data_IF_245358229883
#
_entry.id   IF_245358229883
#
_cell.length_a   1.000
_cell.length_b   1.000
_cell.length_c   1.000
_cell.angle_alpha   90.00
_cell.angle_beta   90.00
_cell.angle_gamma   90.00
#
_symmetry.space_group_name_H-M   'P 1'
#
loop_
_entity.id
_entity.type
_entity.pdbx_description
1 polymer ?
#
# COMPACT_ATOMS: atom_id res chain seq x y z
N UNK A 1 -17.98 26.29 -23.04
CA UNK A 1 -17.85 26.16 -21.94
C UNK A 1 -19.19 25.64 -21.21
N UNK A 2 -18.69 23.75 -20.86
CA UNK A 2 -19.29 22.91 -20.15
C UNK A 2 -20.19 23.38 -18.99
N UNK A 3 -21.59 23.83 -18.42
CA UNK A 3 -22.30 23.84 -17.57
C UNK A 3 -22.42 23.00 -16.89
N UNK A 4 -22.41 22.61 -15.72
CA UNK A 4 -22.91 21.33 -14.95
C UNK A 4 -23.58 22.09 -13.36
N UNK A 5 -24.44 21.16 -13.09
CA UNK A 5 -25.03 21.14 -11.74
C UNK A 5 -25.07 20.63 -10.57
N UNK A 6 -25.16 20.48 -9.53
CA UNK A 6 -24.75 19.37 -8.42
C UNK A 6 -25.59 17.55 -8.89
N UNK A 7 -26.24 17.81 -9.13
CA UNK A 7 -27.83 16.93 -9.48
C UNK A 7 -26.97 16.01 -10.49
N UNK A 8 -27.21 16.55 -11.68
CA UNK A 8 -26.43 16.10 -12.84
C UNK A 8 -25.40 15.38 -12.83
N UNK A 9 -24.16 16.18 -11.99
CA UNK A 9 -23.24 15.47 -11.40
C UNK A 9 -23.11 14.24 -10.86
N UNK A 10 -24.23 14.46 -9.71
CA UNK A 10 -24.43 13.06 -8.43
C UNK A 10 -24.65 12.23 -9.27
N UNK A 11 -25.84 12.00 -10.14
CA UNK A 11 -26.53 11.42 -11.10
C UNK A 11 -24.97 10.69 -12.03
N UNK A 12 -24.13 11.39 -12.67
CA UNK A 12 -23.17 10.78 -13.95
C UNK A 12 -22.10 9.81 -12.86
N UNK A 13 -22.21 11.12 -11.73
CA UNK A 13 -20.98 9.72 -10.79
C UNK A 13 -21.33 8.59 -9.98
N UNK A 14 -23.01 8.24 -10.01
CA UNK A 14 -23.72 6.89 -9.85
C UNK A 14 -23.34 5.91 -10.76
N UNK A 15 -23.68 6.22 -12.20
CA UNK A 15 -23.55 5.53 -13.23
C UNK A 15 -21.92 5.32 -13.57
N UNK A 16 -21.12 6.51 -13.34
CA UNK A 16 -19.53 5.97 -13.91
C UNK A 16 -19.37 5.45 -12.62
N UNK A 17 -19.06 5.47 -11.65
CA UNK A 17 -19.03 4.41 -10.43
C UNK A 17 -19.50 2.78 -10.64
N UNK A 18 -20.77 2.72 -11.25
CA UNK A 18 -21.44 1.41 -11.58
C UNK A 18 -20.36 0.68 -12.96
N UNK A 19 -20.32 1.85 -13.92
CA UNK A 19 -19.37 1.57 -15.05
C UNK A 19 -17.67 0.75 -14.68
N UNK A 20 -17.54 1.61 -13.54
CA UNK A 20 -15.89 1.01 -13.43
C UNK A 20 -15.73 0.04 -12.45
N UNK A 21 -16.58 -0.29 -11.42
CA UNK A 21 -17.26 -1.58 -10.81
C UNK A 21 -17.41 -2.78 -11.99
N UNK A 22 -18.21 -2.51 -12.63
CA UNK A 22 -18.43 -3.83 -13.78
C UNK A 22 -16.91 -4.00 -14.53
N UNK A 23 -16.40 -3.05 -14.72
CA UNK A 23 -15.01 -3.68 -15.46
C UNK A 23 -14.33 -4.16 -13.97
N UNK A 24 -14.56 -3.83 -13.09
CA UNK A 24 -13.73 -4.98 -12.22
C UNK A 24 -12.74 -3.98 -10.92
N UNK A 25 -13.08 -2.78 -11.16
CA UNK A 25 -12.70 -2.01 -10.81
C UNK A 25 -13.19 -1.31 -9.27
N UNK A 26 -12.86 -1.64 -7.64
CA UNK A 26 -13.44 -1.92 -6.35
C UNK A 26 -13.97 0.15 -6.19
N UNK A 27 -13.17 0.83 -6.74
CA UNK A 27 -13.57 2.53 -6.87
C UNK A 27 -13.82 2.81 -5.85
N UNK A 28 -13.43 2.31 -4.35
CA UNK A 28 -14.04 3.01 -3.38
C UNK A 28 -12.93 4.41 -3.03
N UNK A 29 -12.06 4.32 -2.91
CA UNK A 29 -11.20 6.15 -2.76
C UNK A 29 -11.88 6.88 -3.71
N UNK A 30 -11.91 6.38 -5.23
CA UNK A 30 -12.14 7.34 -6.15
C UNK A 30 -13.39 7.94 -6.22
N UNK A 31 -14.49 6.98 -5.52
CA UNK A 31 -15.49 7.82 -5.43
C UNK A 31 -15.83 8.65 -4.14
N UNK A 32 -14.75 8.47 -3.34
CA UNK A 32 -14.74 9.49 -2.19
C UNK A 32 -14.08 10.48 -2.84
N UNK A 33 -13.77 11.08 -3.77
CA UNK A 33 -12.95 11.75 -4.72
C UNK A 33 -13.95 12.23 -5.30
N UNK A 34 -14.53 11.86 -6.41
CA UNK A 34 -15.83 12.23 -6.90
C UNK A 34 -17.07 13.24 -6.22
N UNK A 35 -17.00 12.25 -4.86
CA UNK A 35 -17.68 12.85 -3.68
C UNK A 35 -17.87 14.24 -3.26
N UNK A 36 -16.35 14.49 -2.95
CA UNK A 36 -15.82 15.61 -2.68
C UNK A 36 -15.56 16.55 -3.62
N UNK A 37 -15.39 16.78 -5.10
CA UNK A 37 -15.95 17.32 -5.89
C UNK A 37 -17.25 17.62 -6.08
N UNK A 38 -18.25 16.66 -6.13
CA UNK A 38 -19.66 16.96 -6.35
C UNK A 38 -19.79 18.13 -4.94
N UNK A 39 -19.73 17.72 -4.13
CA UNK A 39 -19.62 18.38 -2.61
C UNK A 39 -19.29 20.04 -2.96
N UNK A 40 -18.33 20.27 -3.61
CA UNK A 40 -17.57 21.68 -3.84
C UNK A 40 -18.59 22.38 -5.00
N UNK A 41 -18.65 21.88 -6.00
CA UNK A 41 -20.07 22.10 -6.99
C UNK A 41 -21.25 22.63 -6.53
N UNK A 42 -21.62 21.74 -5.37
CA UNK A 42 -22.97 22.22 -4.69
C UNK A 42 -23.04 23.39 -3.78
N UNK A 43 -21.51 23.30 -2.73
CA UNK A 43 -21.32 24.52 -2.25
C UNK A 43 -20.88 25.70 -2.53
N UNK A 44 -20.83 25.77 -3.90
CA UNK A 44 -20.42 26.95 -4.70
C UNK A 44 -21.97 27.56 -5.54
N UNK A 45 -23.12 26.95 -5.64
CA UNK A 45 -24.55 27.38 -6.53
C UNK A 45 -25.16 26.18 -5.98
N UNK A 46 -25.48 25.63 -5.06
CA UNK A 46 -26.50 24.84 -4.36
C UNK A 46 -26.65 23.56 -5.46
N UNK A 47 -28.02 23.09 -5.22
CA UNK A 47 -28.14 21.80 -6.18
C UNK A 47 -28.16 21.74 -7.50
N UNK A 48 -29.02 22.91 -8.23
CA UNK A 48 -29.41 22.94 -9.26
C UNK A 48 -29.20 23.75 -9.95
N UNK A 49 -28.27 24.95 -9.45
CA UNK A 49 -27.88 25.72 -10.50
C UNK A 49 -26.33 25.47 -11.20
N UNK A 50 -26.42 25.81 -12.14
CA UNK A 50 -25.38 25.91 -13.57
C UNK A 50 -23.91 26.60 -13.21
N UNK A 51 -23.22 25.92 -12.86
CA UNK A 51 -21.95 26.18 -12.82
C UNK A 51 -20.67 25.58 -14.10
N UNK A 52 -19.61 26.43 -14.31
CA UNK A 52 -18.48 26.32 -15.30
C UNK A 52 -17.50 25.42 -14.51
N UNK A 53 -17.66 24.42 -15.10
CA UNK A 53 -17.24 23.42 -14.38
C UNK A 53 -15.52 23.05 -14.54
N UNK A 54 -15.14 23.63 -15.63
CA UNK A 54 -13.60 24.14 -15.30
C UNK A 54 -13.08 25.25 -14.43
N UNK A 55 -13.75 26.20 -14.06
CA UNK A 55 -13.62 26.88 -12.69
C UNK A 55 -14.17 26.07 -11.36
N UNK A 56 -14.96 25.13 -11.19
CA UNK A 56 -14.80 24.57 -10.05
C UNK A 56 -13.95 23.89 -10.02
N UNK A 57 -13.42 23.00 -10.91
CA UNK A 57 -12.30 21.94 -11.13
C UNK A 57 -11.02 22.60 -10.45
N UNK A 58 -10.95 24.12 -10.77
CA UNK A 58 -9.90 24.80 -11.16
C UNK A 58 -9.24 25.19 -9.28
N UNK A 59 -10.53 25.40 -9.09
CA UNK A 59 -10.76 25.94 -7.59
C UNK A 59 -10.46 24.40 -6.19
N UNK A 60 -11.23 23.71 -6.80
CA UNK A 60 -11.22 22.34 -6.19
C UNK A 60 -9.73 21.76 -6.03
N UNK A 61 -9.22 21.50 -7.07
CA UNK A 61 -7.86 21.36 -7.10
C UNK A 61 -6.78 22.03 -6.57
N UNK A 62 -7.25 23.59 -6.23
CA UNK A 62 -6.23 24.28 -5.50
C UNK A 62 -6.43 24.44 -4.05
N UNK A 63 -7.95 23.86 -3.62
CA UNK A 63 -8.48 24.12 -2.43
C UNK A 63 -7.34 23.73 -1.29
N UNK A 64 -6.75 23.43 -1.26
CA UNK A 64 -5.35 23.31 0.10
C UNK A 64 -4.06 23.13 -0.65
N UNK A 65 -3.25 24.11 -0.12
CA UNK A 65 -1.54 24.03 -0.51
C UNK A 65 -1.03 23.34 0.19
N UNK A 66 -0.97 22.75 0.91
CA UNK A 66 -0.61 21.86 1.41
C UNK A 66 -0.73 20.12 0.84
N UNK A 67 -1.36 19.82 0.29
CA UNK A 67 -1.61 18.64 -0.47
C UNK A 67 -0.17 18.59 -1.16
N UNK A 68 -0.36 16.99 -1.15
CA UNK A 68 0.81 16.51 -2.24
C UNK A 68 0.60 16.29 -3.35
N UNK A 69 1.49 16.97 -4.49
CA UNK A 69 1.28 17.65 -5.82
C UNK A 69 0.92 15.71 -6.23
N UNK A 70 1.26 14.28 -6.07
CA UNK A 70 0.87 13.05 -6.00
C UNK A 70 -0.37 12.75 -5.81
N UNK A 71 -1.05 13.28 -4.61
CA UNK A 71 -2.74 13.65 -4.19
C UNK A 71 -3.31 13.62 -5.27
N UNK A 72 -2.93 15.51 -5.65
CA UNK A 72 -4.04 16.03 -6.38
C UNK A 72 -3.92 15.49 -7.82
N UNK A 73 -2.93 15.21 -8.32
CA UNK A 73 -2.73 14.73 -9.94
C UNK A 73 -3.51 13.29 -9.65
N UNK A 74 -3.18 12.43 -8.78
CA UNK A 74 -4.76 11.16 -8.48
C UNK A 74 -6.09 11.99 -9.14
N UNK A 75 -6.42 12.65 -8.06
CA UNK A 75 -8.11 13.44 -7.83
C UNK A 75 -7.91 13.91 -9.14
N UNK A 76 -6.97 14.50 -9.88
CA UNK A 76 -7.02 14.92 -11.38
C UNK A 76 -7.69 13.93 -12.15
N UNK A 77 -6.99 12.75 -11.96
CA UNK A 77 -6.82 11.69 -13.21
C UNK A 77 -8.20 11.09 -12.96
N UNK A 78 -8.92 10.53 -11.52
CA UNK A 78 -10.02 10.55 -11.56
C UNK A 78 -11.35 11.49 -12.07
N UNK A 79 -11.12 12.74 -11.96
CA UNK A 79 -12.02 13.75 -12.86
C UNK A 79 -12.03 13.76 -13.95
N UNK A 80 -11.16 13.36 -14.63
CA UNK A 80 -10.45 13.62 -16.13
C UNK A 80 -11.13 12.14 -16.55
N UNK A 81 -11.09 10.97 -15.88
CA UNK A 81 -11.63 9.91 -16.55
C UNK A 81 -13.24 9.69 -16.09
N UNK A 82 -14.12 10.72 -15.17
CA UNK A 82 -15.08 11.22 -15.15
C UNK A 82 -15.71 11.77 -16.27
N UNK A 83 -14.90 13.36 -17.05
CA UNK A 83 -14.98 13.86 -18.13
C UNK A 83 -15.18 12.60 -19.57
N UNK A 84 -14.23 12.13 -19.48
CA UNK A 84 -14.02 11.02 -20.55
C UNK A 84 -15.06 9.98 -20.61
N UNK A 85 -15.87 9.60 -19.66
CA UNK A 85 -17.31 8.85 -19.55
C UNK A 85 -18.30 9.84 -20.00
N UNK A 86 -18.74 11.19 -19.53
CA UNK A 86 -19.33 11.83 -20.12
C UNK A 86 -19.85 12.22 -21.61
N UNK A 87 -18.67 12.12 -22.17
CA UNK A 87 -18.25 12.50 -23.72
C UNK A 87 -18.78 11.72 -24.31
N UNK A 88 -19.37 10.41 -23.84
CA UNK A 88 -19.84 9.09 -24.71
C UNK A 88 -21.19 9.84 -24.68
N UNK A 89 -22.22 10.51 -24.03
CA UNK A 89 -23.67 10.91 -24.19
C UNK A 89 -23.65 12.45 -24.60
N UNK A 90 -22.40 13.18 -24.31
CA UNK A 90 -22.24 14.73 -24.99
C UNK A 90 -21.12 14.71 -25.04
N UNK A 91 -21.10 14.47 -26.57
CA UNK A 91 -19.48 14.79 -27.27
C UNK A 91 -18.60 16.28 -27.22
N UNK A 92 -19.41 17.40 -27.11
CA UNK A 92 -18.87 18.51 -26.50
C UNK A 92 -18.55 18.62 -25.15
N UNK A 93 -18.58 17.80 -23.98
CA UNK A 93 -18.46 18.15 -22.62
C UNK A 93 -16.94 17.93 -22.38
N UNK A 94 -16.94 19.11 -21.56
CA UNK A 94 -15.77 19.61 -20.93
C UNK A 94 -14.93 18.47 -20.82
N UNK A 95 -13.26 18.55 -21.00
CA UNK A 95 -12.49 17.53 -20.40
C UNK A 95 -10.80 18.55 -20.22
N UNK A 96 -10.63 18.12 -19.18
CA UNK A 96 -9.15 18.97 -19.13
C UNK A 96 -8.15 18.56 -19.65
N UNK A 97 -7.33 19.50 -20.08
CA UNK A 97 -5.78 18.68 -20.05
C UNK A 97 -5.15 18.13 -19.39
N UNK A 98 -4.05 17.92 -19.88
CA UNK A 98 -3.40 16.75 -19.58
C UNK A 98 -2.70 17.50 -18.18
N UNK A 99 -2.25 19.40 -18.68
CA UNK A 99 -0.84 20.41 -17.95
C UNK A 99 -1.49 20.83 -17.09
N UNK A 100 -3.26 20.37 -16.44
CA UNK A 100 -3.66 21.16 -15.29
C UNK A 100 -3.16 20.14 -13.91
N UNK A 101 -2.80 18.74 -14.23
CA UNK A 101 -2.20 17.84 -13.56
C UNK A 101 -1.12 18.37 -12.88
N UNK A 102 -0.52 18.37 -11.64
CA UNK A 102 0.96 18.74 -11.38
C UNK A 102 1.80 17.69 -12.07
N UNK A 103 3.08 18.31 -12.63
CA UNK A 103 4.14 17.62 -13.26
C UNK A 103 4.89 16.93 -11.79
N UNK A 104 5.16 15.25 -11.76
CA UNK A 104 5.08 14.65 -10.76
C UNK A 104 6.79 13.82 -11.17
N UNK A 105 7.34 14.30 -10.22
CA UNK A 105 8.82 13.82 -9.57
C UNK A 105 7.90 13.30 -8.34
N UNK A 106 7.79 12.07 -7.69
CA UNK A 106 8.24 12.23 -6.04
C UNK A 106 9.24 11.72 -5.36
N UNK A 107 9.58 12.98 -5.05
CA UNK A 107 11.29 12.91 -3.68
C UNK A 107 10.95 12.07 -2.92
N UNK A 108 9.85 11.28 -2.84
CA UNK A 108 9.79 11.14 -1.35
C UNK A 108 10.72 9.67 -1.10
N UNK A 109 11.82 9.52 -0.52
CA UNK A 109 12.68 8.45 -0.41
C UNK A 109 11.94 7.69 0.75
N UNK A 110 11.94 6.18 0.56
CA UNK A 110 11.26 5.24 1.93
C UNK A 110 12.50 5.28 2.47
N UNK A 111 12.03 5.23 3.98
CA UNK A 111 12.77 4.80 5.38
C UNK A 111 13.26 3.99 5.03
N UNK A 112 14.62 3.00 5.09
CA UNK A 112 14.86 1.61 5.07
C UNK A 112 15.35 1.48 6.55
N UNK A 113 14.74 0.55 7.06
CA UNK A 113 15.43 0.57 8.89
C UNK A 113 16.87 -0.44 7.95
N UNK A 114 17.57 -0.46 9.36
CA UNK A 114 18.79 -1.29 9.20
C UNK A 114 18.43 -2.54 9.97
N UNK A 115 19.48 -3.70 9.38
CA UNK A 115 18.90 -5.00 10.24
C UNK A 115 18.92 -4.87 11.96
N UNK A 116 19.70 -4.08 12.59
CA UNK A 116 19.90 -3.61 13.72
C UNK A 116 18.68 -3.04 14.97
N UNK A 117 17.83 -2.23 13.54
CA UNK A 117 16.85 -1.39 14.20
C UNK A 117 15.65 -2.63 13.96
N UNK A 118 15.96 -3.59 12.78
CA UNK A 118 14.34 -4.38 12.55
C UNK A 118 15.06 -5.55 13.67
N UNK A 119 16.11 -5.89 14.19
CA UNK A 119 15.91 -6.73 15.53
C UNK A 119 15.29 -6.01 16.71
N UNK A 120 15.66 -4.30 17.00
CA UNK A 120 15.34 -3.87 18.29
C UNK A 120 13.60 -3.83 18.13
N UNK A 121 12.97 -3.52 17.00
CA UNK A 121 12.33 -3.51 16.65
C UNK A 121 11.51 -5.17 17.27
N UNK A 122 11.81 -6.00 16.43
CA UNK A 122 10.77 -7.21 17.13
C UNK A 122 10.92 -7.49 18.67
N UNK A 123 12.19 -7.30 19.19
CA UNK A 123 12.71 -7.59 20.43
C UNK A 123 11.74 -6.80 21.47
N UNK A 124 11.78 -4.98 21.09
CA UNK A 124 10.87 -4.32 22.06
C UNK A 124 8.91 -4.61 21.41
N UNK A 125 8.81 -5.10 20.29
CA UNK A 125 7.79 -5.66 20.34
C UNK A 125 7.18 -7.57 21.46
N UNK A 126 8.11 -7.87 21.44
CA UNK A 126 7.98 -8.88 22.77
C UNK A 126 7.71 -8.33 24.09
N UNK A 127 7.72 -7.37 24.62
CA UNK A 127 7.23 -6.32 25.83
C UNK A 127 6.25 -5.37 25.42
N UNK A 128 5.87 -5.22 24.25
CA UNK A 128 4.78 -4.55 24.21
C UNK A 128 3.19 -4.74 24.12
N UNK A 129 2.89 -4.78 24.91
CA UNK A 129 1.49 -5.07 25.23
C UNK A 129 0.69 -3.54 25.19
N UNK A 130 -0.51 -3.72 23.80
CA UNK A 130 -1.26 -2.67 23.94
C UNK A 130 -2.86 -2.94 24.43
N UNK A 131 -3.54 -2.12 24.99
CA UNK A 131 -5.25 -2.12 25.47
C UNK A 131 -6.21 -3.76 24.32
N UNK A 132 -5.55 -3.68 22.95
CA UNK A 132 -6.13 -4.24 21.91
C UNK A 132 -5.25 -5.66 21.67
N UNK A 133 -4.08 -5.22 21.52
CA UNK A 133 -2.83 -6.21 20.93
C UNK A 133 -1.68 -6.56 22.00
N UNK A 134 -1.79 -7.93 22.50
CA UNK A 134 -0.80 -8.24 23.49
C UNK A 134 0.73 -8.68 22.87
N UNK A 135 1.57 -8.26 23.34
CA UNK A 135 3.15 -8.29 22.86
C UNK A 135 3.69 -9.40 21.79
N UNK A 136 3.34 -10.75 22.08
CA UNK A 136 3.39 -11.54 21.33
C UNK A 136 2.91 -11.86 19.69
N UNK A 137 1.39 -11.28 20.04
CA UNK A 137 0.58 -10.62 18.45
C UNK A 137 1.30 -10.25 17.61
N UNK A 138 1.90 -8.89 18.50
CA UNK A 138 2.36 -7.54 17.72
C UNK A 138 3.73 -8.53 17.04
N UNK A 139 4.87 -8.89 18.03
CA UNK A 139 5.68 -9.59 17.47
C UNK A 139 5.93 -10.80 16.00
N UNK A 140 4.93 -11.33 16.16
CA UNK A 140 4.62 -12.01 15.10
C UNK A 140 4.26 -11.81 13.93
N UNK A 141 3.35 -10.71 13.95
CA UNK A 141 2.78 -9.50 12.71
C UNK A 141 4.23 -8.71 11.95
N UNK A 142 5.24 -8.39 13.18
CA UNK A 142 6.68 -7.40 12.61
C UNK A 142 7.48 -8.71 12.03
N UNK A 143 7.63 -9.91 12.62
CA UNK A 143 8.30 -10.89 12.03
C UNK A 143 7.39 -11.62 10.67
N UNK A 144 6.17 -11.72 10.51
CA UNK A 144 5.77 -12.09 9.09
C UNK A 144 5.69 -10.79 8.12
N UNK A 145 5.78 -9.50 8.33
CA UNK A 145 6.18 -8.57 7.39
C UNK A 145 7.42 -8.54 7.26
N UNK A 146 8.76 -8.54 8.18
CA UNK A 146 9.95 -8.41 7.62
C UNK A 146 10.59 -9.76 6.62
N UNK A 147 10.16 -10.76 7.54
CA UNK A 147 10.63 -12.02 6.76
C UNK A 147 9.69 -12.62 5.58
N UNK A 148 8.89 -12.05 5.23
CA UNK A 148 8.26 -12.54 3.62
C UNK A 148 8.03 -11.45 3.27
N UNK A 149 8.39 -9.88 3.54
CA UNK A 149 7.91 -8.99 2.79
C UNK A 149 6.52 -8.53 2.69
N UNK A 150 5.58 -9.45 3.29
CA UNK A 150 3.89 -8.98 2.71
C UNK A 150 3.69 -8.46 3.17
N UNK A 151 2.44 -7.64 2.67
CA UNK A 151 2.13 -6.11 2.51
C UNK A 151 1.11 -5.90 4.33
N UNK A 152 1.39 -5.18 4.86
CA UNK A 152 0.30 -4.56 6.31
C UNK A 152 -1.09 -5.72 6.08
N UNK A 153 -1.64 -5.19 5.13
CA UNK A 153 -3.17 -5.60 5.37
C UNK A 153 -2.96 -7.37 4.23
N UNK A 154 -2.21 -7.83 4.16
CA UNK A 154 -2.26 -9.38 3.99
C UNK A 154 -1.95 -10.02 5.00
N UNK A 155 -0.81 -9.63 5.51
CA UNK A 155 0.08 -10.59 6.90
C UNK A 155 -1.38 -10.41 7.83
N UNK A 156 -1.85 -8.86 8.22
CA UNK A 156 -2.94 -8.69 9.36
C UNK A 156 -4.33 -9.91 9.08
N UNK A 157 -4.44 -10.42 7.90
CA UNK A 157 -5.96 -11.05 7.28
C UNK A 157 -5.74 -12.62 7.14
N UNK A 158 -4.39 -12.59 7.20
CA UNK A 158 -4.17 -14.44 6.90
C UNK A 158 -4.97 -15.39 7.72
N UNK A 159 -5.80 -16.28 7.38
CA UNK A 159 -6.31 -17.51 8.35
C UNK A 159 -5.65 -18.11 8.31
N UNK A 160 -6.16 -19.14 9.32
CA UNK A 160 -5.00 -20.35 9.44
C UNK A 160 -5.26 -21.73 8.14
N UNK A 161 -5.99 -21.45 7.55
CA UNK A 161 -6.23 -22.26 6.09
C UNK A 161 -5.44 -22.20 5.31
N UNK A 162 -4.97 -20.09 5.43
CA UNK A 162 -4.08 -20.20 4.55
C UNK A 162 -2.15 -20.60 5.12
N UNK A 163 -2.18 -21.20 6.16
CA UNK A 163 -0.40 -21.22 6.52
C UNK A 163 -0.37 -22.95 6.37
N UNK A 164 0.59 -23.14 5.85
CA UNK A 164 0.97 -24.90 5.39
C UNK A 164 1.95 -24.83 6.21
N UNK A 165 2.52 -25.04 7.33
CA UNK A 165 3.66 -25.20 8.19
C UNK A 165 4.85 -26.44 7.56
N UNK A 166 3.76 -27.34 6.60
CA UNK A 166 4.66 -28.64 6.10
C UNK A 166 5.39 -28.14 4.91
N UNK A 167 4.40 -27.21 4.28
CA UNK A 167 5.40 -26.64 2.95
C UNK A 167 5.97 -25.38 3.43
N UNK A 168 5.86 -25.32 4.45
CA UNK A 168 6.56 -23.46 5.00
C UNK A 168 6.22 -22.36 4.22
N UNK A 169 4.90 -22.23 3.99
CA UNK A 169 4.17 -21.37 2.84
C UNK A 169 3.14 -20.70 3.58
N UNK A 170 2.60 -19.98 3.02
CA UNK A 170 1.36 -18.67 2.64
C UNK A 170 1.05 -18.74 1.82
N UNK A 171 -0.13 -18.97 1.59
CA UNK A 171 -1.31 -18.63 0.39
C UNK A 171 -1.91 -17.23 1.07
N UNK A 172 -1.27 -16.38 0.71
CA UNK A 172 -2.70 -14.42 0.22
C UNK A 172 -3.14 -14.84 -1.02
N UNK A 173 -4.03 -14.64 -0.14
CA UNK A 173 -5.55 -14.52 -1.08
C UNK A 173 -5.72 -12.96 -1.82
N UNK A 174 -6.10 -13.02 -2.82
CA UNK A 174 -6.80 -12.47 -3.60
C UNK A 174 -6.57 -10.54 -3.27
N UNK A 175 -4.89 -10.49 -3.36
CA UNK A 175 -4.19 -9.44 -2.88
C UNK A 175 -4.42 -8.32 -4.29
N UNK A 176 -4.82 -7.47 -4.66
CA UNK A 176 -5.55 -6.86 -6.33
C UNK A 176 -5.38 -7.68 -7.10
N UNK A 177 -6.29 -8.81 -6.78
CA UNK A 177 -7.05 -9.40 -7.93
C UNK A 177 -6.20 -10.86 -8.33
N UNK A 178 -5.31 -10.95 -7.32
CA UNK A 178 -4.07 -12.09 -7.79
C UNK A 178 -4.14 -13.05 -5.98
N UNK A 179 -4.00 -14.40 -6.37
CA UNK A 179 -3.25 -15.29 -5.06
C UNK A 179 -1.76 -15.56 -5.36
N UNK A 180 -1.56 -15.97 -4.75
CA UNK A 180 0.15 -16.35 -4.59
C UNK A 180 0.41 -17.01 -2.85
N UNK A 181 1.85 -18.05 -3.23
CA UNK A 181 2.18 -18.28 -2.62
C UNK A 181 3.71 -17.75 -1.89
N UNK A 182 3.89 -17.94 -0.75
CA UNK A 182 5.23 -17.14 -0.46
C UNK A 182 5.60 -18.16 0.66
N UNK A 183 6.45 -18.58 0.20
CA UNK A 183 7.17 -19.56 1.41
C UNK A 183 8.22 -18.56 1.98
N UNK A 184 8.43 -19.20 3.36
CA UNK A 184 8.67 -18.85 4.37
C UNK A 184 10.11 -19.67 5.08
N UNK A 185 11.11 -19.48 5.88
CA UNK A 185 12.20 -20.31 6.37
C UNK A 185 11.72 -20.81 7.67
N UNK A 186 12.37 -21.93 7.82
CA UNK A 186 11.80 -22.81 9.22
C UNK A 186 12.18 -21.98 10.70
N UNK A 187 12.96 -21.06 11.15
CA UNK A 187 12.80 -20.08 12.01
C UNK A 187 11.46 -19.15 12.13
N UNK A 188 10.64 -19.13 11.01
CA UNK A 188 9.66 -18.40 11.04
C UNK A 188 8.61 -19.79 11.32
N UNK A 189 8.64 -20.69 10.60
CA UNK A 189 7.80 -21.81 11.64
C UNK A 189 7.55 -21.72 12.43
N UNK A 190 8.73 -22.20 13.41
CA UNK A 190 8.79 -22.65 14.95
C UNK A 190 8.44 -21.35 15.50
N UNK A 191 8.35 -20.12 15.29
CA UNK A 191 7.99 -18.67 15.88
C UNK A 191 6.22 -18.69 16.01
N UNK A 192 5.70 -19.12 14.62
CA UNK A 192 4.59 -19.16 13.91
C UNK A 192 3.63 -20.28 15.06
N UNK A 193 4.30 -21.54 15.37
CA UNK A 193 4.02 -22.62 16.66
C UNK A 193 4.19 -21.86 17.33
N UNK A 194 4.72 -21.26 17.86
CA UNK A 194 4.94 -19.86 18.97
C UNK A 194 3.31 -19.44 19.53
N UNK A 195 3.60 -18.53 18.51
CA UNK A 195 2.10 -18.09 18.09
C UNK A 195 1.08 -18.79 18.27
N UNK A 196 0.95 -19.98 17.83
CA UNK A 196 -0.31 -20.71 17.53
C UNK A 196 -0.52 -20.90 19.38
N UNK A 197 -0.19 -21.54 20.00
CA UNK A 197 -0.22 -21.72 21.43
C UNK A 197 -0.53 -20.65 21.89
N UNK A 198 0.03 -19.26 21.84
CA UNK A 198 -0.80 -18.13 22.60
C UNK A 198 -1.56 -17.71 21.95
N UNK A 199 -2.24 -18.14 20.95
CA UNK A 199 -3.26 -17.67 20.44
C UNK A 199 -4.53 -18.61 21.18
N UNK A 200 -4.27 -19.80 21.35
CA UNK A 200 -5.32 -21.19 21.55
C UNK A 200 -5.19 -20.36 23.46
N UNK A 201 -4.26 -20.04 23.68
CA UNK A 201 -4.42 -19.53 25.02
C UNK A 201 -5.27 -18.32 25.42
N UNK A 202 -5.59 -17.41 24.85
CA UNK A 202 -6.15 -16.54 24.56
C UNK A 202 -7.73 -16.77 24.49
N UNK A 203 -7.72 -17.56 23.63
CA UNK A 203 -9.01 -17.72 22.77
C UNK A 203 -9.38 -18.54 24.38
N UNK A 204 -8.94 -19.46 25.03
CA UNK A 204 -9.33 -20.71 25.61
C UNK A 204 -10.01 -19.26 27.34
N UNK A 205 -9.08 -18.31 27.67
CA UNK A 205 -9.33 -17.39 28.45
C UNK A 205 -10.30 -16.05 28.37
N UNK A 206 -10.59 -16.28 26.93
CA UNK A 206 -11.91 -15.71 26.48
C UNK A 206 -13.73 -16.13 26.22
N UNK A 207 -13.35 -17.57 26.51
CA UNK A 207 -14.34 -18.64 25.95
C UNK A 207 -15.03 -17.77 25.21
N UNK A 208 -14.73 -17.57 23.44
CA UNK A 208 -15.08 -17.11 22.36
C UNK A 208 -14.86 -17.89 21.21
N UNK A 209 -15.75 -18.09 20.49
CA UNK A 209 -15.67 -18.76 18.70
C UNK A 209 -14.35 -18.26 18.55
N UNK A 210 -13.64 -19.60 17.40
CA UNK A 210 -12.16 -19.18 16.84
C UNK A 210 -12.97 -18.64 15.79
N UNK A 211 -12.35 -17.63 15.27
CA UNK A 211 -12.33 -16.51 13.96
C UNK A 211 -11.76 -17.15 12.98
N UNK A 212 -10.86 -18.11 13.07
CA UNK A 212 -9.99 -18.66 11.76
C UNK A 212 -8.78 -18.09 11.40
N UNK A 213 -8.83 -16.50 12.02
CA UNK A 213 -7.61 -15.26 11.94
C UNK A 213 -6.38 -15.49 13.10
N UNK A 214 -4.95 -15.80 11.80
CA UNK A 214 -3.73 -16.13 12.53
C UNK A 214 -3.66 -15.64 13.99
N UNK A 215 -3.79 -13.89 13.51
CA UNK A 215 -3.64 -12.49 14.34
C UNK A 215 -4.51 -11.98 15.15
N UNK A 216 -4.90 -12.75 16.33
CA UNK A 216 -5.67 -12.01 17.35
C UNK A 216 -5.89 -10.81 18.25
N UNK A 217 -6.47 -9.87 18.29
CA UNK A 217 -7.05 -8.98 19.21
C UNK A 217 -6.85 -9.82 20.64
N UNK A 218 -6.90 -8.79 21.94
CA UNK A 218 -6.94 -9.57 23.57
C UNK A 218 -8.23 -9.58 23.66
N UNK A 219 -9.09 -9.40 23.05
CA UNK A 219 -10.68 -9.98 22.99
C UNK A 219 -10.79 -11.20 21.75
N UNK A 220 -10.08 -11.91 21.69
CA UNK A 220 -10.12 -13.02 20.78
C UNK A 220 -10.25 -12.64 19.65
N UNK A 221 -11.19 -11.53 19.21
CA UNK A 221 -11.91 -10.95 17.69
C UNK A 221 -10.60 -11.25 16.65
N UNK A 222 -10.27 -11.23 15.61
CA UNK A 222 -9.77 -11.10 14.35
C UNK A 222 -9.09 -9.77 14.52
N UNK A 223 -7.81 -9.55 14.22
CA UNK A 223 -6.65 -8.28 14.21
C UNK A 223 -7.32 -7.92 12.72
N UNK A 224 -7.91 -6.08 13.65
CA UNK A 224 -8.52 -5.16 12.17
C UNK A 224 -6.78 -4.26 11.70
N UNK A 225 -6.84 -4.25 10.36
CA UNK A 225 -5.67 -4.01 9.49
C UNK A 225 -5.11 -2.28 10.27
N UNK A 226 -6.22 -1.80 10.74
CA UNK A 226 -6.30 -0.82 11.43
C UNK A 226 -5.69 -0.31 12.19
N UNK A 227 -6.15 -1.76 13.25
CA UNK A 227 -5.23 -1.62 14.61
C UNK A 227 -3.87 -2.22 14.67
N UNK A 228 -3.50 -3.13 13.48
CA UNK A 228 -2.08 -3.86 13.42
C UNK A 228 -1.39 -2.55 13.25
N UNK A 229 -2.08 -1.95 12.21
CA UNK A 229 -1.43 -0.60 11.55
C UNK A 229 -1.01 0.45 12.80
N UNK A 230 -1.79 0.65 13.80
CA UNK A 230 -1.76 1.72 15.10
C UNK A 230 -1.06 1.07 15.91
N UNK A 231 -0.90 -0.23 16.46
CA UNK A 231 0.27 -0.76 17.22
C UNK A 231 1.12 -0.37 16.72
N UNK A 232 1.72 -0.83 15.27
CA UNK A 232 3.10 -0.68 15.14
C UNK A 232 3.67 0.58 14.70
N UNK A 233 2.95 1.93 14.73
CA UNK A 233 2.99 3.02 15.24
C UNK A 233 3.13 3.45 16.44
N UNK A 234 2.95 2.90 17.51
CA UNK A 234 2.78 3.23 18.93
C UNK A 234 4.18 2.12 19.29
N UNK A 235 4.68 1.25 18.91
CA UNK A 235 5.65 1.06 19.12
C UNK A 235 6.98 1.90 18.08
N UNK A 236 6.91 2.04 17.16
CA UNK A 236 7.68 3.31 16.28
C UNK A 236 8.00 4.38 17.28
N UNK A 237 6.95 5.23 17.78
CA UNK A 237 6.83 6.01 18.90
C UNK A 237 7.70 6.02 20.26
N UNK A 238 7.42 4.75 20.64
CA UNK A 238 7.80 4.28 22.21
C UNK A 238 9.49 4.52 21.54
N UNK A 239 9.75 3.86 20.86
CA UNK A 239 11.19 3.37 20.30
C UNK A 239 11.65 5.04 19.74
N UNK A 240 11.34 5.75 19.72
CA UNK A 240 12.11 7.17 18.98
C UNK A 240 12.52 7.80 18.00
N UNK A 241 11.52 5.96 17.12
CA UNK A 241 12.03 5.98 15.27
C UNK A 241 10.37 7.27 14.84
N UNK A 242 9.64 7.64 15.45
CA UNK A 242 8.71 8.49 14.97
C UNK A 242 8.05 9.63 15.97
N UNK A 243 7.78 10.69 15.38
CA UNK A 243 7.30 12.15 16.30
C UNK A 243 5.93 11.02 17.29
N UNK A 244 6.11 12.22 18.32
CA UNK A 244 4.80 11.89 18.85
C UNK A 244 3.19 11.95 18.60
N UNK A 245 3.23 12.65 17.59
CA UNK A 245 2.00 13.18 16.29
C UNK A 245 2.43 13.39 15.32
N UNK A 246 1.58 13.27 14.09
CA UNK A 246 1.77 13.48 12.79
C UNK A 246 1.75 11.88 12.43
N UNK A 247 2.01 12.42 10.88
CA UNK A 247 2.42 11.25 10.10
C UNK A 247 3.92 10.72 9.27
N UNK A 248 4.92 12.05 9.70
CA UNK A 248 6.09 12.25 9.47
C UNK A 248 6.53 11.00 9.80
N UNK A 249 7.86 10.48 9.27
CA UNK A 249 9.01 9.20 9.18
C UNK A 249 8.66 8.01 8.96
N UNK A 250 8.78 6.87 9.61
CA UNK A 250 8.60 5.64 9.12
C UNK A 250 7.44 5.22 9.43
N UNK A 251 7.06 3.97 8.85
CA UNK A 251 5.25 3.44 8.47
C UNK A 251 5.47 2.05 8.95
N UNK A 252 4.54 1.40 8.80
CA UNK A 252 4.40 -0.52 8.81
C UNK A 252 4.77 -1.23 8.11
N UNK A 253 4.61 -0.03 6.65
CA UNK A 253 5.11 -0.57 5.00
C UNK A 253 6.75 -0.53 4.91
N UNK A 254 7.37 -0.25 6.18
CA UNK A 254 9.11 0.56 5.66
C UNK A 254 9.53 -1.08 6.24
N UNK A 255 8.90 -2.20 6.93
CA UNK A 255 9.22 -3.44 6.90
C UNK A 255 9.26 -4.63 5.91
N UNK A 256 8.46 -4.15 4.87
CA UNK A 256 8.82 -4.52 3.19
C UNK A 256 9.69 -4.40 2.86
N UNK A 257 9.72 -2.83 2.88
CA UNK A 257 11.13 -1.94 2.28
C UNK A 257 12.26 -2.34 2.52
N UNK A 258 12.75 -2.77 3.93
CA UNK A 258 13.33 -3.61 4.45
C UNK A 258 13.98 -5.04 4.42
N UNK A 259 12.96 -5.37 3.63
CA UNK A 259 12.81 -7.39 3.27
C UNK A 259 13.61 -6.56 2.09
N UNK A 260 12.95 -6.17 1.65
CA UNK A 260 13.40 -6.25 -0.23
C UNK A 260 14.84 -5.73 -0.73
N UNK A 261 15.43 -4.63 0.05
CA UNK A 261 16.87 -4.08 0.10
C UNK A 261 17.54 -4.98 0.99
N UNK A 262 17.44 -5.92 2.06
CA UNK A 262 17.84 -6.40 2.92
C UNK A 262 18.07 -7.89 1.63
N UNK A 263 17.36 -7.98 1.12
CA UNK A 263 17.49 -9.20 0.46
C UNK A 263 18.28 -9.15 -1.27
N UNK A 264 18.11 -8.08 -1.70
CA UNK A 264 18.89 -7.84 -2.80
C UNK A 264 20.49 -7.14 -2.48
N UNK A 265 20.76 -6.64 -1.10
CA UNK A 265 22.26 -6.27 -0.71
C UNK A 265 22.16 -8.08 -0.53
N UNK A 266 21.80 -8.31 0.32
CA UNK A 266 22.52 -10.01 0.05
C UNK A 266 22.81 -11.30 -0.85
N UNK A 267 21.56 -10.94 -1.94
CA UNK A 267 22.30 -11.37 -3.08
C UNK A 267 23.46 -10.94 -4.05
N UNK A 268 23.49 -9.59 -3.91
CA UNK A 268 24.41 -8.81 -4.18
C UNK A 268 26.06 -9.20 -3.62
N UNK A 269 25.85 -9.41 -2.20
CA UNK A 269 27.49 -10.08 -1.53
C UNK A 269 27.29 -11.36 -1.95
N UNK A 270 26.25 -12.15 -2.27
CA UNK A 270 26.28 -13.66 -3.08
C UNK A 270 26.83 -14.08 -3.80
N UNK A 271 26.78 -12.70 -4.88
CA UNK A 271 27.39 -13.11 -6.06
C UNK A 271 26.10 -13.18 -6.73
N UNK A 272 24.85 -13.26 -6.82
CA UNK A 272 23.96 -13.80 -7.67
C UNK A 272 23.78 -12.53 -8.44
N UNK A 273 23.14 -13.19 -9.52
CA UNK A 273 22.61 -12.26 -10.76
C UNK A 273 21.47 -11.52 -10.09
N UNK A 274 21.06 -10.33 -9.69
CA UNK A 274 20.41 -9.37 -9.16
C UNK A 274 19.19 -9.38 -10.07
N UNK A 275 19.62 -9.35 -11.62
CA UNK A 275 18.48 -8.65 -12.87
C UNK A 275 17.57 -10.00 -13.33
N UNK A 276 18.61 -11.01 -12.91
CA UNK A 276 17.46 -12.44 -13.17
C UNK A 276 16.68 -12.74 -12.18
N UNK A 277 17.17 -12.12 -10.60
CA UNK A 277 16.22 -12.98 -9.18
C UNK A 277 15.18 -11.36 -9.24
N UNK A 278 14.73 -10.62 -9.72
CA UNK A 278 14.49 -9.25 -9.83
C UNK A 278 12.75 -9.73 -9.99
N UNK A 279 12.78 -10.56 -11.37
CA UNK A 279 11.23 -10.85 -11.52
C UNK A 279 10.55 -11.55 -10.58
N UNK A 280 11.47 -12.87 -10.11
CA UNK A 280 10.84 -13.88 -8.97
C UNK A 280 10.40 -12.78 -7.12
N UNK A 281 11.28 -11.65 -7.08
CA UNK A 281 11.20 -10.67 -6.22
C UNK A 281 9.87 -10.11 -6.01
N UNK A 282 9.60 -9.12 -7.54
CA UNK A 282 8.55 -8.76 -7.84
C UNK A 282 7.26 -9.65 -7.49
N UNK A 283 7.09 -10.66 -8.39
CA UNK A 283 6.09 -11.89 -7.87
C UNK A 283 6.09 -12.22 -6.61
N UNK A 284 7.35 -12.84 -5.44
CA UNK A 284 6.90 -13.13 -4.22
C UNK A 284 6.63 -11.70 -3.48
N UNK A 285 6.52 -10.59 -3.97
CA UNK A 285 6.09 -9.62 -3.46
C UNK A 285 5.15 -9.35 -3.80
N UNK A 286 4.46 -9.46 -4.61
CA UNK A 286 3.15 -9.07 -5.58
C UNK A 286 2.89 -8.02 -5.90
N UNK A 287 3.79 -7.57 -6.38
CA UNK A 287 4.15 -6.11 -7.39
C UNK A 287 3.27 -7.09 -9.21
N UNK A 288 2.70 -5.84 -9.74
CA UNK A 288 1.72 -5.68 -10.29
C UNK A 288 2.55 -5.85 -12.03
N UNK A 289 4.02 -4.87 -11.70
CA UNK A 289 4.86 -4.55 -12.26
C UNK A 289 6.49 -4.56 -11.55
N UNK A 290 7.00 -5.14 -12.28
CA UNK A 290 8.43 -5.82 -11.91
C UNK A 290 9.24 -3.74 -11.65
N UNK A 291 8.39 -2.83 -11.97
CA UNK A 291 9.29 -0.92 -12.32
C UNK A 291 8.84 -0.82 -10.57
N UNK A 292 7.79 -1.98 -9.65
CA UNK A 292 7.67 -1.69 -8.21
C UNK A 292 8.37 -1.88 -7.32
N UNK A 293 9.12 -3.02 -8.07
CA UNK A 293 11.21 -3.60 -7.48
C UNK A 293 11.73 -2.90 -7.54
N UNK A 294 11.82 -2.03 -8.64
CA UNK A 294 13.12 -1.42 -9.58
C UNK A 294 13.28 0.32 -8.79
N UNK A 295 12.70 -0.19 -7.99
CA UNK A 295 12.57 1.59 -6.49
C UNK A 295 13.44 1.16 -5.67
N UNK A 296 13.66 -0.20 -5.37
CA UNK A 296 14.88 -0.24 -4.50
C UNK A 296 16.17 -0.93 -4.71
N UNK A 297 15.80 -0.62 -6.61
CA UNK A 297 17.53 -0.29 -6.74
C UNK A 297 18.21 0.45 -6.29
N UNK A 298 17.97 1.51 -5.59
CA UNK A 298 18.14 3.37 -5.64
C UNK A 298 18.17 3.02 -4.34
N UNK A 299 18.43 2.38 -3.14
CA UNK A 299 18.24 2.65 -2.00
C UNK A 299 19.40 2.18 -1.24
N UNK A 300 20.30 1.89 -1.81
CA UNK A 300 21.80 1.69 -1.25
C UNK A 300 22.89 2.11 -2.07
N UNK A 301 23.68 2.82 -1.89
CA UNK A 301 24.94 3.02 -3.26
C UNK A 301 25.52 1.72 -4.28
N UNK A 302 25.65 0.98 -3.21
CA UNK A 302 25.97 -0.80 -3.97
C UNK A 302 24.84 -1.13 -4.90
N UNK A 303 23.65 -1.12 -4.71
CA UNK A 303 22.30 -1.41 -5.79
C UNK A 303 22.17 -0.10 -6.63
N UNK A 304 22.27 1.33 -6.28
CA UNK A 304 22.35 2.27 -6.89
C UNK A 304 23.39 1.82 -8.37
N UNK A 305 24.52 1.56 -7.69
CA UNK A 305 25.71 1.01 -8.77
C UNK A 305 25.21 -0.51 -9.66
N UNK A 306 24.68 -0.89 -9.13
CA UNK A 306 23.97 -2.02 -10.06
C UNK A 306 22.78 -1.67 -11.07
N UNK A 307 22.27 -0.37 -10.69
CA UNK A 307 21.01 0.12 -11.75
C UNK A 307 21.84 1.13 -12.95
N UNK A 308 22.62 1.62 -12.50
CA UNK A 308 23.96 2.56 -13.38
C UNK A 308 24.32 1.55 -14.40
N UNK A 309 24.91 0.28 -14.07
CA UNK A 309 25.78 -0.31 -14.51
C UNK A 309 24.42 -1.19 -15.80
N UNK A 310 23.48 -1.73 -15.19
CA UNK A 310 22.15 -1.75 -16.08
C UNK A 310 22.09 -0.80 -17.03
N UNK A 311 22.09 0.32 -16.62
CA UNK A 311 21.73 1.50 -17.91
C UNK A 311 22.84 1.62 -18.68
N UNK A 312 23.92 1.70 -18.38
CA UNK A 312 25.09 1.72 -19.74
C UNK A 312 24.87 0.57 -20.11
N UNK A 313 24.64 -0.50 -19.64
CA UNK A 313 24.64 -1.71 -20.87
C UNK A 313 23.60 -1.48 -22.01
N UNK A 314 22.60 -1.33 -21.39
CA UNK A 314 21.24 -0.89 -22.30
C UNK A 314 21.63 0.02 -23.37
N UNK A 315 22.06 0.74 -22.95
CA UNK A 315 22.55 2.15 -24.07
C UNK A 315 23.82 1.51 -24.73
N UNK A 316 24.56 0.99 -24.79
CA UNK A 316 25.74 0.36 -25.44
C UNK A 316 25.22 -0.74 -26.63
N UNK A 317 24.19 -0.99 -26.34
CA UNK A 317 23.31 -1.98 -27.17
C UNK A 317 22.75 -1.46 -28.10
N UNK A 318 22.16 -0.16 -27.54
CA UNK A 318 21.23 0.85 -28.60
C UNK A 318 22.34 1.23 -29.64
N UNK A 319 23.12 1.54 -28.89
CA UNK A 319 24.48 2.25 -30.13
C UNK A 319 25.24 0.93 -30.86
N UNK A 320 25.40 -0.22 -30.81
CA UNK A 320 25.48 -1.26 -31.64
C UNK A 320 24.58 -1.58 -33.09
N UNK A 321 23.16 -0.85 -33.11
CA UNK A 321 22.22 -1.58 -33.58
C UNK A 321 21.60 -0.53 -34.43
N UNK A 322 22.32 0.91 -34.63
CA UNK A 322 22.50 1.69 -35.07
C UNK A 322 23.60 1.94 -36.18
#
# INVERSE_FOLDING_TARGET
>A
MTLICAAELAEDIVHFVAFKRAMGHSYQRSELALKSFQRAVEHRAGLHAKVSFDVVLHEWLSRNPHRQPVSVGLEFGVIRQLCLYRRRRDPDSFVPEQDWAPIKESTFLPYIFTQDQVVHLITAASAHDTRHLCAGMLRMLLLILYCTGLRLGEAARLQLSDIDLEQRCFLVRESKGRSRMVPFLDDLAHELNDCLRLRRRILEAIATADPGALLLRNSGQALPVKAASEAIRRLLRREGLKPARGRTGPRPYEFRHAFAVHRLTAWYHEGVDIHARLPWLSAYMGHVDVLGTQVYLRATPELMRLASERFARHWHHVDKTS
#
